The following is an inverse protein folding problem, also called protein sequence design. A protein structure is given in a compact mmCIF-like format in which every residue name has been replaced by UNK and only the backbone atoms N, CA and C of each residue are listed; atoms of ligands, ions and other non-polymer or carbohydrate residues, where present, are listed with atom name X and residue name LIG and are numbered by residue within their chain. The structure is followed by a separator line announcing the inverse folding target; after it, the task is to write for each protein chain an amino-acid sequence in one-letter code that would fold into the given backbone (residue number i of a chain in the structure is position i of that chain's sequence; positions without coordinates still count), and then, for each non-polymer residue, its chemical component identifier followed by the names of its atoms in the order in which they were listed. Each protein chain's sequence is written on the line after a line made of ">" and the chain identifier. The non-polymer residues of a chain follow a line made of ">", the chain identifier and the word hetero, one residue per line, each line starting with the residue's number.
data_IF_500374065008
#
_entry.id   IF_500374065008
#
_cell.length_a   1.000
_cell.length_b   1.000
_cell.length_c   1.000
_cell.angle_alpha   90.00
_cell.angle_beta   90.00
_cell.angle_gamma   90.00
#
_symmetry.space_group_name_H-M   'P 1'
#
loop_
_entity.id
_entity.type
_entity.pdbx_description
1 polymer ?
#
# COMPACT_ATOMS: atom_id res chain seq x y z
N UNK A 1 -10.22 -4.91 13.02
CA UNK A 1 -11.85 -4.74 13.33
C UNK A 1 -12.17 -2.99 14.13
N UNK A 2 -13.29 -2.98 14.44
CA UNK A 2 -14.17 -1.83 14.87
C UNK A 2 -13.02 -1.04 15.95
N UNK A 3 -12.70 -1.14 17.33
CA UNK A 3 -11.87 -0.98 18.16
C UNK A 3 -10.69 -0.14 17.63
N UNK A 4 -10.13 -1.25 16.74
CA UNK A 4 -8.44 -0.35 15.53
C UNK A 4 -9.10 0.29 15.35
N UNK A 5 -9.62 0.63 14.09
CA UNK A 5 -10.16 1.75 13.20
C UNK A 5 -10.77 2.83 14.76
N UNK A 6 -11.59 2.95 15.87
CA UNK A 6 -11.71 3.61 16.89
C UNK A 6 -10.45 4.48 17.48
N UNK A 7 -9.42 3.43 17.82
CA UNK A 7 -7.75 3.98 17.92
C UNK A 7 -7.45 5.02 17.25
N UNK A 8 -7.38 4.42 15.52
CA UNK A 8 -6.87 5.71 14.83
C UNK A 8 -7.54 6.27 14.77
N UNK A 9 -8.41 6.57 14.55
CA UNK A 9 -9.08 8.03 14.89
C UNK A 9 -9.08 9.06 16.08
N UNK A 10 -9.02 7.93 17.35
CA UNK A 10 -8.51 8.68 18.24
C UNK A 10 -7.38 9.69 18.27
N UNK A 11 -6.45 9.39 17.38
CA UNK A 11 -5.10 9.68 17.03
C UNK A 11 -5.48 10.58 15.95
N UNK A 12 -6.27 11.01 15.35
CA UNK A 12 -6.67 12.28 14.59
C UNK A 12 -6.37 11.38 13.10
N UNK A 13 -6.19 9.93 12.97
CA UNK A 13 -5.49 9.44 11.66
C UNK A 13 -6.86 9.02 10.75
N UNK A 14 -6.79 9.03 9.88
CA UNK A 14 -7.95 8.28 8.74
C UNK A 14 -7.25 6.92 8.65
N UNK A 15 -8.47 5.81 8.57
CA UNK A 15 -8.00 4.60 8.05
C UNK A 15 -7.40 4.63 6.12
N UNK A 16 -6.99 3.42 6.08
CA UNK A 16 -6.40 3.32 4.50
C UNK A 16 -7.65 3.23 3.11
N UNK A 17 -8.92 2.77 3.76
CA UNK A 17 -9.79 3.28 2.73
C UNK A 17 -10.28 4.88 2.57
N UNK A 18 -10.22 5.31 4.23
CA UNK A 18 -11.14 6.80 3.96
C UNK A 18 -9.58 7.49 3.57
N UNK A 19 -8.62 7.78 3.60
CA UNK A 19 -7.33 7.94 3.00
C UNK A 19 -7.30 8.34 1.15
N UNK A 20 -7.89 6.64 0.51
CA UNK A 20 -8.21 6.39 -0.69
C UNK A 20 -9.38 7.64 -1.11
N UNK A 21 -10.74 7.09 -0.59
CA UNK A 21 -11.51 7.70 -0.30
C UNK A 21 -11.71 9.52 -0.99
N UNK A 22 -11.19 10.15 0.18
CA UNK A 22 -10.64 11.48 0.63
C UNK A 22 -9.56 12.15 -0.52
N UNK A 23 -8.88 11.25 -1.42
CA UNK A 23 -8.01 11.35 -2.89
C UNK A 23 -8.61 10.92 -3.77
N UNK A 24 -9.94 10.43 -3.80
CA UNK A 24 -10.07 10.22 -5.39
C UNK A 24 -11.35 11.12 -5.65
N UNK A 25 -11.81 11.34 -6.89
CA UNK A 25 -12.74 11.92 -7.26
C UNK A 25 -13.97 11.57 -7.07
N UNK A 26 -14.64 11.82 -6.03
CA UNK A 26 -15.92 11.09 -5.41
C UNK A 26 -17.55 11.15 -6.43
N UNK A 27 -17.06 11.67 -7.69
CA UNK A 27 -18.16 11.83 -8.93
C UNK A 27 -17.82 10.65 -9.50
N UNK A 28 -16.54 9.68 -9.83
CA UNK A 28 -16.29 8.84 -10.72
C UNK A 28 -15.98 7.57 -9.78
N UNK A 29 -16.07 6.34 -10.97
CA UNK A 29 -15.94 5.34 -10.38
C UNK A 29 -14.80 5.14 -9.97
N UNK A 30 -14.85 4.23 -8.63
CA UNK A 30 -13.28 3.38 -8.44
C UNK A 30 -13.31 2.17 -8.22
N UNK A 31 -12.76 1.43 -8.31
CA UNK A 31 -12.39 -0.42 -8.42
C UNK A 31 -11.55 -0.55 -7.09
N UNK A 32 -12.18 -1.76 -6.24
CA UNK A 32 -11.24 -2.48 -5.57
C UNK A 32 -10.81 -3.21 -5.83
N UNK A 33 -9.28 -3.54 -5.68
CA UNK A 33 -8.54 -4.77 -6.73
C UNK A 33 -8.40 -5.82 -5.11
N UNK A 34 -8.57 -6.81 -5.20
CA UNK A 34 -8.41 -8.33 -4.12
C UNK A 34 -9.28 -7.86 -2.81
N UNK A 35 -9.73 -7.27 -3.09
CA UNK A 35 -10.68 -6.94 -0.78
C UNK A 35 -10.71 -7.95 -0.11
N UNK A 36 -10.45 -8.73 -0.91
CA UNK A 36 -10.42 -10.89 0.17
C UNK A 36 -8.93 -11.34 -0.08
N UNK A 37 -8.55 -10.75 -0.54
CA UNK A 37 -7.03 -11.45 -0.51
C UNK A 37 -6.49 -11.56 0.85
N UNK A 38 -6.15 -12.71 1.39
CA UNK A 38 -5.68 -12.31 2.66
C UNK A 38 -6.84 -13.44 3.68
N UNK A 39 -7.91 -13.72 3.39
CA UNK A 39 -9.32 -13.71 4.13
C UNK A 39 -9.01 -15.07 4.70
N UNK A 40 -8.92 -15.68 5.65
CA UNK A 40 -8.60 -16.71 6.53
C UNK A 40 -7.62 -17.00 5.86
N UNK A 41 -6.50 -16.75 6.01
CA UNK A 41 -5.14 -16.80 6.18
C UNK A 41 -4.66 -16.29 7.67
N UNK A 42 -3.04 -16.99 7.64
CA UNK A 42 -2.26 -16.30 9.23
C UNK A 42 -3.47 -16.36 9.92
N UNK A 43 -4.28 -17.08 10.47
CA UNK A 43 -4.97 -16.71 11.45
C UNK A 43 -4.51 -16.93 13.05
N UNK A 44 -3.31 -18.06 12.65
CA UNK A 44 -2.18 -17.82 13.97
C UNK A 44 -1.53 -16.89 14.02
N UNK A 45 -1.57 -15.75 13.10
CA UNK A 45 -0.92 -14.55 14.13
C UNK A 45 -1.86 -13.44 13.74
N UNK A 46 -3.19 -13.70 13.98
CA UNK A 46 -4.71 -12.74 13.60
C UNK A 46 -5.10 -12.54 12.88
N UNK A 47 -4.96 -13.07 11.82
CA UNK A 47 -5.24 -12.66 10.22
C UNK A 47 -4.75 -11.35 9.57
N UNK A 48 -4.76 -11.28 8.42
CA UNK A 48 -4.70 -10.83 7.34
C UNK A 48 -5.62 -9.98 6.49
N UNK A 49 -6.70 -9.34 7.21
CA UNK A 49 -7.71 -9.06 6.36
C UNK A 49 -7.29 -7.90 4.59
N UNK A 50 -7.66 -7.73 4.08
CA UNK A 50 -7.24 -7.68 2.32
C UNK A 50 -6.22 -7.16 2.50
N UNK A 51 -5.34 -8.39 2.86
CA UNK A 51 -3.79 -8.36 2.39
C UNK A 51 -3.00 -7.95 3.46
N UNK A 52 -3.64 -7.11 4.19
CA UNK A 52 -2.89 -5.60 4.71
C UNK A 52 -2.86 -4.36 3.88
N UNK A 53 -3.32 -4.25 3.04
CA UNK A 53 -3.09 -3.11 2.02
C UNK A 53 -4.15 -3.06 1.17
N UNK A 54 -4.62 -1.84 1.05
CA UNK A 54 -5.91 -1.30 -0.08
C UNK A 54 -5.45 -0.70 -1.26
N UNK A 55 -6.19 -1.86 -2.01
CA UNK A 55 -5.72 -1.21 -3.82
C UNK A 55 -7.30 -1.06 -4.14
N UNK A 56 -6.90 0.74 -4.67
CA UNK A 56 -8.15 0.90 -5.39
C UNK A 56 -7.47 1.50 -7.35
N UNK A 57 -8.19 1.16 -8.47
CA UNK A 57 -8.44 2.15 -9.37
C UNK A 57 -9.26 3.23 -9.25
N UNK A 58 -9.15 4.31 -9.20
CA UNK A 58 -9.89 5.64 -9.33
C UNK A 58 -9.76 6.69 -10.76
N UNK A 59 -10.28 7.84 -10.64
CA UNK A 59 -9.56 9.09 -11.21
C UNK A 59 -9.30 10.56 -9.96
N UNK A 60 -8.20 10.69 -10.17
CA UNK A 60 -7.37 12.21 -9.50
C UNK A 60 -7.57 13.14 -10.67
N UNK A 61 -8.40 14.05 -9.91
CA UNK A 61 -8.53 15.35 -10.92
C UNK A 61 -9.03 15.03 -12.49
N UNK A 62 -9.64 13.85 -12.77
CA UNK A 62 -9.68 13.22 -13.68
C UNK A 62 -9.04 12.09 -14.91
N UNK A 63 -7.66 12.03 -14.15
CA UNK A 63 -7.10 11.50 -14.16
C UNK A 63 -6.96 9.65 -13.86
N UNK A 64 -7.13 8.36 -14.18
CA UNK A 64 -6.97 7.27 -14.16
C UNK A 64 -5.59 7.10 -13.46
N UNK A 65 -6.18 6.50 -12.57
CA UNK A 65 -5.01 5.93 -11.60
C UNK A 65 -4.45 4.62 -10.36
N UNK A 66 -3.46 3.87 -9.89
CA UNK A 66 -3.81 3.09 -9.30
C UNK A 66 -3.12 3.69 -7.56
N UNK A 67 -3.81 3.75 -6.64
CA UNK A 67 -3.70 4.02 -5.04
C UNK A 67 -3.45 2.89 -4.61
N UNK A 68 -2.33 2.95 -3.68
CA UNK A 68 -2.45 1.84 -2.28
C UNK A 68 -1.95 2.37 -1.44
N UNK A 69 -2.77 1.73 -0.20
CA UNK A 69 -2.41 2.29 0.73
C UNK A 69 -2.52 1.28 2.06
N UNK A 70 -1.30 0.82 2.78
CA UNK A 70 -1.42 0.44 4.19
C UNK A 70 -2.67 0.31 4.97
N UNK A 71 -2.88 -0.75 5.33
CA UNK A 71 -3.64 -0.69 6.62
C UNK A 71 -3.42 -0.82 7.67
N UNK A 72 -3.30 0.53 8.42
CA UNK A 72 -2.43 0.54 9.62
C UNK A 72 -3.08 0.12 10.95
N UNK A 73 -4.33 -1.06 10.47
CA UNK A 73 -5.22 -1.56 11.50
C UNK A 73 -4.81 -3.22 11.66
N UNK A 74 -4.12 -3.54 10.42
CA UNK A 74 -3.54 -4.82 10.49
C UNK A 74 -2.48 -4.85 10.79
N UNK A 75 -1.81 -5.30 11.57
CA UNK A 75 -0.73 -5.28 12.26
C UNK A 75 0.69 -3.81 12.02
N UNK A 76 0.13 -2.94 12.48
CA UNK A 76 0.46 -1.42 12.55
C UNK A 76 0.93 -1.51 10.50
N UNK A 77 -0.09 -2.09 9.90
CA UNK A 77 1.03 -2.23 8.21
C UNK A 77 2.04 -2.98 7.47
N UNK A 78 2.50 -3.96 8.83
CA UNK A 78 3.31 -4.71 8.41
C UNK A 78 3.12 -5.71 7.13
N UNK A 79 3.71 -5.89 6.61
CA UNK A 79 4.06 -6.63 5.39
C UNK A 79 4.52 -8.54 5.80
N UNK A 80 2.94 -8.67 4.81
CA UNK A 80 2.86 -10.41 5.00
C UNK A 80 3.70 -10.98 3.83
N UNK A 81 3.13 -11.77 3.51
CA UNK A 81 3.63 -12.58 1.98
C UNK A 81 2.53 -12.10 0.79
N UNK A 82 1.50 -12.53 1.59
CA UNK A 82 0.15 -11.90 0.17
C UNK A 82 0.22 -10.12 0.18
N UNK A 83 0.51 -9.45 1.21
CA UNK A 83 0.59 -8.10 0.95
C UNK A 83 2.09 -8.07 -0.15
N UNK A 84 2.63 -8.67 0.04
CA UNK A 84 3.95 -8.11 -1.06
C UNK A 84 3.59 -8.81 -2.65
N UNK A 85 2.40 -9.75 -2.48
CA UNK A 85 1.37 -10.22 -3.68
C UNK A 85 0.69 -9.32 -4.34
N UNK A 86 0.01 -8.39 -3.54
CA UNK A 86 -1.11 -7.20 -3.96
C UNK A 86 -0.37 -6.36 -3.93
N UNK A 87 0.70 -5.78 -3.30
CA UNK A 87 1.45 -4.78 -4.09
C UNK A 87 2.05 -5.10 -5.93
N UNK A 88 2.66 -6.44 -5.79
CA UNK A 88 3.18 -6.56 -7.33
C UNK A 88 1.98 -6.45 -7.95
N UNK A 89 0.94 -7.42 -8.09
CA UNK A 89 -0.65 -6.81 -9.28
C UNK A 89 -0.59 -5.63 -9.17
N UNK A 90 -0.87 -4.95 -8.11
CA UNK A 90 -1.05 -3.41 -8.21
C UNK A 90 0.01 -2.68 -9.10
N UNK A 91 1.13 -2.72 -9.50
CA UNK A 91 2.38 -2.28 -9.74
C UNK A 91 2.34 -3.15 -11.08
N UNK A 92 1.71 -4.61 -11.23
CA UNK A 92 1.65 -4.83 -13.25
C UNK A 92 0.04 -4.44 -13.71
N UNK A 93 -0.83 -3.82 -12.62
CA UNK A 93 -1.77 -2.84 -13.61
C UNK A 93 -1.27 -1.78 -14.11
N UNK A 94 -0.32 -1.10 -12.95
CA UNK A 94 -0.28 0.37 -13.38
C UNK A 94 0.82 0.13 -14.63
N UNK A 95 1.76 -0.85 -15.05
CA UNK A 95 2.31 -0.98 -16.28
C UNK A 95 1.72 -1.31 -17.45
N UNK A 96 1.01 -2.55 -17.43
CA UNK A 96 -0.18 -2.73 -18.14
C UNK A 96 -1.06 -1.77 -18.98
N UNK A 97 -1.47 -0.49 -17.99
CA UNK A 97 -2.39 0.11 -18.37
C UNK A 97 -1.92 1.60 -18.52
N UNK A 98 -0.50 1.55 -18.21
CA UNK A 98 0.15 2.84 -18.01
C UNK A 98 -0.50 4.01 -17.09
N UNK A 99 -0.62 3.39 -15.93
CA UNK A 99 -1.35 4.30 -14.96
C UNK A 99 -0.04 4.81 -14.20
N UNK A 100 -0.49 6.33 -13.68
CA UNK A 100 0.59 6.15 -12.37
C UNK A 100 -0.02 5.80 -11.41
N UNK A 101 0.78 5.57 -10.41
CA UNK A 101 0.65 4.65 -8.80
C UNK A 101 1.05 5.75 -8.05
N UNK A 102 -0.03 5.70 -6.94
CA UNK A 102 0.17 6.16 -5.61
C UNK A 102 0.51 5.49 -4.09
N UNK A 103 1.28 5.63 -3.69
CA UNK A 103 1.47 4.67 -2.30
C UNK A 103 1.57 5.98 -1.34
N UNK A 104 0.35 5.39 -0.68
CA UNK A 104 -0.20 6.00 0.78
C UNK A 104 0.43 4.67 1.95
N UNK A 105 1.88 5.74 2.39
CA UNK A 105 2.70 4.76 3.26
C UNK A 105 2.19 4.89 4.51
N UNK A 106 1.82 3.85 4.95
CA UNK A 106 1.87 3.81 6.75
C UNK A 106 1.90 2.12 6.84
N UNK A 107 3.38 1.77 7.41
CA UNK A 107 4.08 0.72 8.01
C UNK A 107 4.91 0.51 8.82
N UNK A 108 4.58 -0.49 9.38
CA UNK A 108 5.46 -0.85 10.51
C UNK A 108 7.01 -1.72 9.90
N UNK A 109 7.36 -1.89 8.32
CA UNK A 109 7.43 -2.82 7.74
C UNK A 109 7.51 -4.34 7.60
N UNK A 110 8.60 -4.88 7.62
CA UNK A 110 8.47 -6.09 7.04
C UNK A 110 7.69 -6.86 8.25
N UNK A 111 6.51 -8.22 8.57
CA UNK A 111 6.18 -8.58 9.40
C UNK A 111 7.11 -9.65 10.01
N UNK A 112 7.97 -9.58 11.39
CA UNK A 112 9.14 -10.44 11.24
C UNK A 112 9.22 -11.76 11.42
N UNK A 113 8.35 -12.49 11.96
CA UNK A 113 7.82 -14.00 12.14
C UNK A 113 7.70 -14.58 11.20
N UNK A 114 7.83 -13.95 9.73
CA UNK A 114 8.01 -14.26 8.47
C UNK A 114 8.46 -13.53 7.09
N UNK A 115 9.77 -12.93 7.67
CA UNK A 115 10.70 -12.44 6.85
C UNK A 115 11.04 -13.48 6.57
N UNK A 116 11.84 -14.64 6.75
CA UNK A 116 12.42 -15.30 5.79
C UNK A 116 11.72 -15.77 4.23
N UNK A 117 10.20 -15.39 4.38
CA UNK A 117 9.33 -15.75 3.46
C UNK A 117 9.32 -14.39 2.78
N UNK A 118 9.72 -13.45 2.74
CA UNK A 118 9.65 -11.85 2.18
C UNK A 118 10.82 -11.20 1.84
N UNK A 119 12.02 -11.67 2.63
CA UNK A 119 12.96 -10.99 1.97
C UNK A 119 14.04 -11.39 1.19
N UNK A 120 14.18 -12.98 1.17
CA UNK A 120 14.99 -13.46 0.16
C UNK A 120 14.66 -13.52 -1.39
N UNK A 121 13.07 -13.37 -1.64
CA UNK A 121 12.66 -13.61 -2.70
C UNK A 121 12.72 -12.64 -3.81
N UNK A 122 13.11 -13.05 -5.05
CA UNK A 122 12.65 -12.71 -6.00
C UNK A 122 11.50 -12.25 -6.87
N UNK A 123 10.93 -13.06 -6.16
CA UNK A 123 9.31 -12.92 -5.95
C UNK A 123 8.62 -11.90 -5.34
N UNK A 124 8.79 -11.44 -3.95
CA UNK A 124 8.48 -10.30 -3.56
C UNK A 124 9.32 -9.06 -3.55
N UNK A 125 10.14 -8.42 -2.40
CA UNK A 125 10.29 -7.33 -2.48
C UNK A 125 11.43 -7.04 -3.64
N UNK A 126 12.26 -8.09 -4.22
CA UNK A 126 13.00 -7.96 -5.37
C UNK A 126 12.29 -7.52 -6.91
N UNK A 127 11.28 -8.19 -7.10
CA UNK A 127 10.33 -7.77 -7.99
C UNK A 127 9.21 -6.60 -7.74
N UNK A 128 9.19 -6.14 -6.39
CA UNK A 128 8.88 -4.76 -6.25
C UNK A 128 9.87 -4.10 -6.52
N UNK A 129 10.85 -3.78 -6.34
CA UNK A 129 12.10 -2.80 -6.61
C UNK A 129 12.24 -2.98 -8.17
N UNK A 130 11.98 -4.03 -9.20
CA UNK A 130 12.34 -4.21 -10.21
C UNK A 130 11.16 -3.42 -11.35
N UNK A 131 10.07 -3.58 -10.26
CA UNK A 131 9.22 -3.27 -10.99
C UNK A 131 8.92 -1.56 -10.77
N UNK A 132 9.32 -0.88 -9.72
CA UNK A 132 9.82 0.62 -9.55
C UNK A 132 10.53 0.59 -10.53
N UNK A 133 11.94 0.42 -10.91
CA UNK A 133 12.74 0.87 -11.64
C UNK A 133 12.12 0.48 -13.40
N UNK A 134 11.27 -0.43 -13.54
CA UNK A 134 10.77 -0.81 -14.83
C UNK A 134 9.67 0.24 -15.13
N UNK A 135 8.87 0.52 -13.87
CA UNK A 135 7.97 2.03 -14.29
C UNK A 135 8.49 3.38 -14.48
N UNK A 136 9.55 3.52 -13.77
CA UNK A 136 10.37 4.61 -14.19
C UNK A 136 11.08 4.43 -15.37
N UNK A 137 11.43 3.78 -16.43
CA UNK A 137 12.44 3.29 -17.63
C UNK A 137 10.83 3.39 -18.73
N UNK A 138 9.44 3.42 -18.47
CA UNK A 138 8.43 3.00 -18.83
C UNK A 138 7.91 4.81 -18.99
N UNK A 139 8.66 5.69 -18.05
CA UNK A 139 7.67 6.85 -17.47
C UNK A 139 6.40 7.34 -16.68
N UNK A 140 6.11 6.14 -16.61
CA UNK A 140 5.17 5.96 -15.44
C UNK A 140 5.09 6.66 -14.09
N UNK A 141 4.68 7.76 -13.89
CA UNK A 141 4.49 8.57 -12.31
C UNK A 141 4.70 7.50 -11.27
N UNK A 142 5.48 7.80 -10.54
CA UNK A 142 5.32 7.00 -8.88
C UNK A 142 5.30 8.17 -7.71
N UNK A 143 4.45 8.04 -6.98
CA UNK A 143 4.53 9.03 -5.93
C UNK A 143 4.12 8.45 -4.58
N UNK A 144 4.66 8.95 -3.70
CA UNK A 144 4.73 8.04 -2.38
C UNK A 144 4.31 9.34 -1.40
N UNK A 145 3.45 8.92 -0.56
CA UNK A 145 3.07 10.17 0.58
C UNK A 145 3.37 9.33 2.25
N UNK A 146 3.93 9.81 2.92
CA UNK A 146 4.13 9.01 3.70
C UNK A 146 2.93 9.25 4.88
N UNK A 147 2.60 8.67 5.52
CA UNK A 147 1.15 9.31 6.30
C UNK A 147 1.15 8.78 7.57
N UNK A 148 2.27 8.01 8.00
CA UNK A 148 2.50 7.21 9.32
C UNK A 148 3.71 6.88 9.44
N UNK A 149 3.53 5.79 10.02
CA UNK A 149 5.00 5.15 10.38
C UNK A 149 5.92 4.75 8.85
N UNK A 150 6.91 4.53 8.64
CA UNK A 150 7.46 4.33 7.46
C UNK A 150 8.82 3.90 7.51
N UNK A 151 8.91 1.96 8.03
CA UNK A 151 10.13 1.26 8.54
C UNK A 151 10.76 0.48 7.83
N UNK A 152 11.98 -0.19 7.97
CA UNK A 152 12.77 -0.47 6.81
C UNK A 152 12.22 -1.09 5.70
N UNK A 153 11.51 -2.16 5.00
CA UNK A 153 11.07 -2.34 3.66
C UNK A 153 10.23 -1.73 3.39
N UNK A 154 9.04 -0.80 4.09
CA UNK A 154 8.27 0.25 4.06
C UNK A 154 8.85 1.07 3.46
N UNK A 155 10.38 1.84 3.85
CA UNK A 155 10.71 2.81 3.23
C UNK A 155 11.22 2.73 2.25
N UNK A 156 11.16 1.82 1.22
CA UNK A 156 12.00 1.94 -0.25
C UNK A 156 11.00 1.98 -1.12
N UNK A 157 9.87 2.24 -0.77
CA UNK A 157 8.76 2.70 -1.89
C UNK A 157 8.67 4.25 -1.78
N UNK A 158 8.60 4.92 -0.97
CA UNK A 158 9.26 6.48 -1.04
C UNK A 158 11.10 6.55 -1.82
N UNK A 159 11.74 5.54 -1.36
CA UNK A 159 13.12 6.08 -2.27
C UNK A 159 13.16 6.07 -3.18
N UNK A 160 12.04 4.82 -4.15
CA UNK A 160 12.69 4.79 -5.61
C UNK A 160 11.00 5.36 -6.19
N UNK A 161 10.14 6.16 -5.28
CA UNK A 161 9.17 6.94 -6.18
C UNK A 161 9.54 8.34 -6.67
N UNK A 162 9.62 8.30 -7.68
CA UNK A 162 9.79 10.23 -8.54
C UNK A 162 9.42 11.14 -7.34
N UNK A 163 8.73 11.09 -6.49
CA UNK A 163 8.36 12.45 -5.64
C UNK A 163 7.55 11.24 -4.22
N UNK A 164 8.44 11.83 -3.16
CA UNK A 164 8.24 11.53 -2.05
C UNK A 164 7.34 12.34 -1.01
N UNK A 165 6.34 12.86 -0.25
CA UNK A 165 5.64 13.68 0.47
C UNK A 165 5.44 13.04 1.39
N UNK A 166 5.85 13.91 2.70
CA UNK A 166 5.26 13.60 4.10
C UNK A 166 4.22 14.41 4.86
N UNK A 167 3.63 13.10 5.39
CA UNK A 167 2.33 14.85 6.12
C UNK A 167 2.41 14.69 7.59
N UNK A 168 2.75 16.41 7.74
CA UNK A 168 3.15 16.39 9.16
C UNK A 168 1.89 15.94 10.11
N UNK A 169 3.34 15.85 11.42
CA UNK A 169 2.33 15.59 12.73
C UNK A 169 2.08 13.53 12.81
N UNK A 170 1.64 13.15 11.67
CA UNK A 170 1.52 11.55 11.65
C UNK A 170 2.27 10.86 11.14
N UNK A 171 3.39 11.35 10.35
CA UNK A 171 4.49 10.80 9.81
C UNK A 171 5.51 10.36 10.28
N UNK A 172 6.22 9.35 10.44
CA UNK A 172 7.56 9.20 10.97
C UNK A 172 8.56 8.40 9.96
#
# INVERSE_FOLDING_TARGET
>A
GKPKIEKEHAKGKMTARERIDYLLDSKSKSIEVGAFAGDGMYTEHGGCPSGGVVVKIGYIKGKQCVVVANDATVKAGAWFPITAKKNLRAQEIAMENKLPIIYLVDSAGVYLPMQDEIFPDKEHFGRIFRNNAQMSSMGITQISAIMGSCVAGGAYLPVMSDEAIIVDKTAS
#
